data_IF_498155225317
#
_entry.id   IF_498155225317
#
_cell.length_a   1.000
_cell.length_b   1.000
_cell.length_c   1.000
_cell.angle_alpha   90.00
_cell.angle_beta   90.00
_cell.angle_gamma   90.00
#
_symmetry.space_group_name_H-M   'P 1'
#
loop_
_entity.id
_entity.type
_entity.pdbx_description
1 polymer ?
#
# COMPACT_ATOMS: atom_id res chain seq x y z
N UNK A 1 16.88 23.10 2.07
CA UNK A 1 15.56 23.57 1.84
C UNK A 1 14.68 23.22 3.07
N UNK A 2 13.91 24.11 3.74
CA UNK A 2 13.43 24.18 4.91
C UNK A 2 12.76 22.88 5.45
N UNK A 3 12.90 22.39 6.58
CA UNK A 3 12.09 20.76 6.49
C UNK A 3 10.57 20.67 6.57
N UNK A 4 9.72 22.04 6.32
CA UNK A 4 8.66 22.58 5.86
C UNK A 4 7.83 22.39 4.92
N UNK A 5 8.88 22.72 3.53
CA UNK A 5 8.59 22.60 2.60
C UNK A 5 8.63 20.54 2.09
N UNK A 6 8.89 19.99 2.94
CA UNK A 6 8.65 18.57 2.38
C UNK A 6 7.70 18.08 2.93
N UNK A 7 6.85 18.61 3.63
CA UNK A 7 5.76 18.10 3.88
C UNK A 7 4.60 17.78 2.64
N UNK A 8 3.37 17.14 2.13
CA UNK A 8 2.99 17.15 1.81
C UNK A 8 1.68 18.07 2.10
N UNK A 9 1.35 18.78 3.41
CA UNK A 9 0.36 18.99 3.57
C UNK A 9 1.03 20.65 3.37
N UNK A 10 2.15 21.08 3.93
CA UNK A 10 2.86 22.11 3.39
C UNK A 10 2.61 22.07 2.20
N UNK A 11 2.85 21.63 1.25
CA UNK A 11 2.81 21.80 -0.39
C UNK A 11 1.52 22.18 -0.72
N UNK A 12 0.25 21.39 -0.25
CA UNK A 12 -0.60 21.54 -0.82
C UNK A 12 -1.29 22.91 -0.06
N UNK A 13 -0.92 23.36 1.07
CA UNK A 13 -1.97 24.55 1.65
C UNK A 13 -0.37 25.56 0.49
N UNK A 14 0.86 25.59 0.06
CA UNK A 14 1.57 27.04 -0.22
C UNK A 14 0.69 26.73 -2.14
N UNK A 15 -0.02 25.66 -2.73
CA UNK A 15 -0.50 25.59 -3.77
C UNK A 15 -1.91 26.32 -3.70
N UNK A 16 -2.60 26.22 -3.07
CA UNK A 16 -3.51 26.45 -2.68
C UNK A 16 -3.85 27.92 -1.89
N UNK A 17 -3.17 28.77 -1.59
CA UNK A 17 -2.79 30.04 -1.31
C UNK A 17 -1.98 30.53 -2.62
N UNK A 18 -1.43 30.00 -3.22
CA UNK A 18 -0.66 30.14 -4.49
C UNK A 18 -1.69 30.38 -5.77
N UNK A 19 -2.74 29.54 -5.43
CA UNK A 19 -3.87 29.37 -6.52
C UNK A 19 -4.70 30.78 -6.28
N UNK A 20 -4.87 31.65 -4.76
CA UNK A 20 -5.85 31.98 -4.41
C UNK A 20 -5.49 33.28 -4.84
N UNK A 21 -4.04 33.28 -4.34
CA UNK A 21 -3.47 34.73 -4.63
C UNK A 21 -3.16 34.85 -6.11
N UNK A 22 -3.19 34.33 -7.27
CA UNK A 22 -2.91 34.51 -8.90
C UNK A 22 -4.77 34.83 -9.08
N UNK A 23 -5.43 34.08 -8.26
CA UNK A 23 -6.86 34.64 -8.89
C UNK A 23 -7.37 35.68 -8.15
N UNK A 24 -7.04 36.84 -6.98
CA UNK A 24 -7.07 37.60 -6.80
C UNK A 24 -6.30 38.71 -7.64
N UNK A 25 -4.90 38.72 -7.82
CA UNK A 25 -4.18 39.00 -8.75
C UNK A 25 -4.97 39.27 -10.05
N UNK A 26 -5.69 38.38 -10.74
CA UNK A 26 -6.16 38.28 -12.02
C UNK A 26 -7.49 38.54 -11.97
N UNK A 27 -8.63 38.98 -10.67
CA UNK A 27 -9.81 40.08 -10.44
C UNK A 27 -9.14 41.57 -10.54
N UNK A 28 -7.95 41.71 -9.90
CA UNK A 28 -7.37 42.61 -9.86
C UNK A 28 -7.25 43.47 -11.24
N UNK A 29 -6.36 42.78 -11.89
CA UNK A 29 -6.48 42.99 -13.09
C UNK A 29 -7.45 43.01 -13.91
N UNK A 30 -8.22 42.45 -14.13
CA UNK A 30 -9.73 42.44 -14.82
C UNK A 30 -10.25 43.88 -14.49
N UNK A 31 -10.30 43.75 -13.10
CA UNK A 31 -10.83 45.12 -12.89
C UNK A 31 -10.16 46.51 -13.06
N UNK A 32 -9.23 46.30 -12.79
CA UNK A 32 -8.63 47.60 -13.49
C UNK A 32 -8.62 48.19 -15.28
N UNK A 33 -8.59 46.91 -15.79
CA UNK A 33 -8.93 46.61 -16.99
C UNK A 33 -10.03 47.44 -17.33
N UNK A 34 -11.39 46.67 -16.82
CA UNK A 34 -12.16 47.34 -16.99
C UNK A 34 -12.62 49.01 -16.84
N UNK A 35 -12.26 49.52 -15.99
CA UNK A 35 -11.69 50.53 -15.40
C UNK A 35 -11.13 51.60 -15.83
N UNK A 36 -10.38 51.04 -17.04
CA UNK A 36 -8.95 51.56 -17.81
C UNK A 36 -9.50 53.00 -18.81
N UNK A 37 -8.77 53.71 -19.33
CA UNK A 37 -9.04 54.61 -20.25
C UNK A 37 -9.75 54.35 -21.58
N UNK A 38 -9.84 53.11 -21.98
CA UNK A 38 -10.86 53.11 -23.60
C UNK A 38 -12.41 52.79 -23.03
N UNK A 39 -12.87 52.65 -21.83
CA UNK A 39 -14.18 52.71 -21.00
C UNK A 39 -14.33 54.30 -20.98
N UNK A 40 -13.36 55.01 -20.33
CA UNK A 40 -13.70 56.59 -19.95
C UNK A 40 -13.84 56.79 -21.02
N UNK A 41 -13.05 56.93 -22.24
CA UNK A 41 -13.15 57.21 -23.91
C UNK A 41 -14.79 57.12 -24.44
N UNK A 42 -14.93 55.65 -24.44
CA UNK A 42 -16.42 55.59 -24.96
C UNK A 42 -17.90 56.09 -24.33
N UNK A 43 -17.54 56.48 -23.04
CA UNK A 43 -18.34 57.26 -21.73
C UNK A 43 -18.35 58.57 -22.45
N UNK A 44 -17.38 58.79 -22.46
CA UNK A 44 -16.94 60.71 -22.90
C UNK A 44 -17.41 60.80 -24.42
N UNK A 45 -17.11 60.07 -25.26
CA UNK A 45 -17.59 60.51 -26.72
C UNK A 45 -19.67 60.21 -26.50
N UNK A 46 -19.69 59.39 -26.05
CA UNK A 46 -21.24 59.09 -25.46
C UNK A 46 -21.76 60.51 -24.88
N UNK A 47 -20.93 60.84 -24.25
CA UNK A 47 -21.49 62.73 -23.21
C UNK A 47 -21.07 63.68 -24.47
N UNK A 48 -20.50 63.57 -24.86
CA UNK A 48 -20.00 64.70 -25.57
C UNK A 48 -20.90 64.41 -26.58
N UNK A 49 -22.26 63.51 -27.50
CA UNK A 49 -23.32 63.98 -27.60
C UNK A 49 -24.28 64.15 -27.17
N UNK A 50 -24.42 64.16 -26.09
CA UNK A 50 -25.47 64.69 -25.12
C UNK A 50 -25.32 65.65 -24.76
N UNK A 51 -24.32 66.61 -24.79
CA UNK A 51 -23.84 67.99 -24.52
C UNK A 51 -24.30 68.89 -25.60
N UNK A 52 -23.84 67.96 -26.99
CA UNK A 52 -24.39 69.12 -27.90
C UNK A 52 -26.06 68.75 -27.96
N UNK A 53 -26.66 67.95 -28.18
CA UNK A 53 -28.29 67.84 -28.03
C UNK A 53 -28.98 68.51 -27.01
N UNK A 54 -28.25 68.65 -25.62
CA UNK A 54 -28.79 69.69 -24.54
C UNK A 54 -28.80 70.82 -25.05
N UNK A 55 -27.04 71.40 -25.63
CA UNK A 55 -26.92 72.76 -26.60
C UNK A 55 -28.43 73.04 -27.24
N UNK A 56 -28.35 71.91 -28.35
CA UNK A 56 -29.66 72.32 -29.34
C UNK A 56 -30.66 72.54 -28.63
N UNK A 57 -31.21 72.06 -27.56
CA UNK A 57 -32.66 71.82 -26.84
C UNK A 57 -32.70 72.96 -26.06
N UNK A 58 -31.91 73.60 -25.69
CA UNK A 58 -31.51 74.80 -24.30
C UNK A 58 -31.72 76.77 -26.20
N UNK A 59 -30.76 76.07 -26.87
CA UNK A 59 -31.32 77.06 -28.04
C UNK A 59 -32.19 77.31 -28.74
N UNK A 60 -32.72 76.62 -29.30
CA UNK A 60 -33.89 76.29 -30.59
C UNK A 60 -35.05 76.06 -29.49
N UNK A 61 -35.27 75.61 -28.50
CA UNK A 61 -36.84 75.67 -28.49
C UNK A 61 -36.65 75.99 -26.29
N UNK A 62 -35.31 76.70 -25.94
CA UNK A 62 -35.71 77.51 -24.60
C UNK A 62 -35.33 76.39 -23.77
N UNK A 63 -34.92 77.10 -22.14
CA UNK A 63 -34.98 76.17 -21.32
C UNK A 63 -36.11 75.12 -20.50
N UNK A 64 -37.05 75.43 -20.50
CA UNK A 64 -38.15 73.91 -20.73
C UNK A 64 -37.90 73.11 -21.36
N UNK A 65 -37.30 73.14 -22.45
CA UNK A 65 -36.98 71.85 -23.47
C UNK A 65 -35.41 71.53 -23.00
N UNK A 66 -34.35 71.85 -22.83
CA UNK A 66 -33.43 71.51 -21.98
C UNK A 66 -33.62 70.46 -20.83
N UNK A 67 -34.61 71.27 -19.97
CA UNK A 67 -34.87 70.50 -18.32
C UNK A 67 -35.69 68.76 -19.15
N UNK A 68 -36.55 69.36 -19.86
CA UNK A 68 -37.39 67.99 -20.21
C UNK A 68 -36.23 67.02 -21.04
N UNK A 69 -34.83 67.55 -21.68
CA UNK A 69 -34.04 66.79 -21.83
C UNK A 69 -33.08 66.29 -21.43
N UNK A 70 -33.08 67.27 -20.34
CA UNK A 70 -31.99 66.35 -18.81
C UNK A 70 -32.76 65.38 -18.53
N UNK A 71 -33.94 65.22 -17.76
CA UNK A 71 -34.70 64.66 -17.02
C UNK A 71 -34.94 63.31 -17.90
N UNK A 72 -35.11 63.64 -19.13
CA UNK A 72 -34.93 61.93 -20.16
C UNK A 72 -33.85 61.18 -19.82
N UNK A 73 -32.85 62.24 -19.83
CA UNK A 73 -31.13 61.63 -19.44
C UNK A 73 -31.15 60.93 -18.30
N UNK A 74 -31.73 61.42 -16.78
CA UNK A 74 -31.86 61.27 -15.57
C UNK A 74 -32.25 59.98 -15.33
N UNK A 75 -33.57 59.82 -16.07
CA UNK A 75 -34.40 58.58 -15.79
C UNK A 75 -33.64 57.30 -16.89
N UNK A 76 -33.47 57.38 -17.60
CA UNK A 76 -32.58 56.54 -18.74
C UNK A 76 -31.23 55.72 -18.56
N UNK A 77 -30.77 56.76 -17.54
CA UNK A 77 -29.37 56.46 -17.43
C UNK A 77 -29.16 56.36 -15.71
N UNK A 78 -30.17 56.18 -15.06
CA UNK A 78 -30.03 56.30 -13.43
C UNK A 78 -28.98 57.16 -12.75
N UNK A 79 -28.51 58.50 -13.35
CA UNK A 79 -27.80 59.01 -13.35
C UNK A 79 -28.31 60.57 -13.14
N UNK A 80 -27.43 61.43 -12.37
CA UNK A 80 -28.09 63.05 -12.27
C UNK A 80 -27.17 64.08 -13.49
N UNK A 81 -28.15 65.06 -14.55
CA UNK A 81 -27.17 65.66 -15.48
C UNK A 81 -27.38 66.92 -15.18
N UNK A 82 -26.37 68.00 -15.12
CA UNK A 82 -26.59 69.59 -15.27
C UNK A 82 -25.61 70.01 -16.09
N UNK A 83 -26.33 70.56 -16.88
CA UNK A 83 -26.30 71.50 -17.99
C UNK A 83 -25.43 72.91 -17.21
N UNK A 84 -24.55 72.94 -17.88
CA UNK A 84 -24.04 74.40 -16.95
C UNK A 84 -23.01 75.53 -17.71
N UNK A 85 -22.81 76.82 -17.49
CA UNK A 85 -22.05 77.61 -18.17
C UNK A 85 -20.52 77.00 -17.62
N UNK A 86 -19.27 77.85 -18.68
CA UNK A 86 -18.28 77.47 -18.30
C UNK A 86 -18.00 77.83 -16.85
N UNK A 87 -18.10 78.64 -15.89
CA UNK A 87 -18.27 79.19 -14.69
C UNK A 87 -18.36 78.05 -13.57
N UNK A 88 -19.44 76.67 -14.08
CA UNK A 88 -20.45 76.44 -13.30
C UNK A 88 -21.90 76.30 -12.82
N UNK A 89 -22.29 77.35 -13.13
CA UNK A 89 -23.92 77.91 -13.20
C UNK A 89 -24.71 77.00 -13.87
N UNK A 90 -25.40 76.61 -13.25
CA UNK A 90 -26.64 75.38 -14.00
C UNK A 90 -27.41 76.49 -14.95
N UNK A 91 -27.61 75.94 -15.97
CA UNK A 91 -28.41 76.80 -16.98
C UNK A 91 -30.27 76.82 -16.91
N UNK A 92 -30.61 75.70 -16.51
CA UNK A 92 -31.96 75.43 -16.44
C UNK A 92 -32.30 75.57 -15.33
N UNK A 93 -31.43 75.64 -13.88
CA UNK A 93 -32.09 75.96 -12.28
C UNK A 93 -31.41 77.42 -11.93
N UNK A 94 -30.48 77.94 -12.59
CA UNK A 94 -29.51 79.06 -12.25
C UNK A 94 -28.77 79.21 -11.07
N UNK A 95 -28.90 77.68 -10.52
CA UNK A 95 -27.81 77.42 -9.25
C UNK A 95 -26.44 77.05 -9.28
N UNK A 96 -25.41 77.37 -8.44
CA UNK A 96 -24.00 77.01 -8.44
C UNK A 96 -24.14 75.81 -8.02
N UNK A 97 -22.73 75.24 -9.34
CA UNK A 97 -22.57 73.89 -9.30
C UNK A 97 -21.44 73.67 -9.35
N UNK A 98 -20.51 75.23 -8.94
CA UNK A 98 -19.22 75.56 -9.72
C UNK A 98 -18.35 74.25 -8.63
N UNK A 99 -18.74 74.30 -7.18
CA UNK A 99 -18.10 73.33 -6.24
C UNK A 99 -17.74 71.30 -7.13
N UNK A 100 -18.96 71.43 -8.12
CA UNK A 100 -18.51 69.74 -8.86
C UNK A 100 -17.47 69.81 -9.77
N UNK A 101 -17.21 70.98 -10.37
CA UNK A 101 -15.98 71.48 -11.17
C UNK A 101 -14.63 71.18 -10.87
N UNK A 102 -14.24 71.27 -9.25
CA UNK A 102 -13.56 71.48 -8.15
C UNK A 102 -13.03 70.05 -7.55
N UNK A 103 -13.69 68.89 -7.53
CA UNK A 103 -13.72 67.83 -7.02
C UNK A 103 -12.49 67.20 -7.36
N UNK A 104 -11.48 67.18 -6.43
CA UNK A 104 -10.16 66.64 -6.31
C UNK A 104 -10.12 65.34 -6.76
N UNK A 105 -9.07 65.09 -7.93
CA UNK A 105 -8.96 63.80 -8.49
C UNK A 105 -8.09 62.69 -7.69
N UNK A 106 -9.14 61.61 -6.85
CA UNK A 106 -8.03 60.46 -6.45
C UNK A 106 -6.79 59.92 -7.25
N UNK A 107 -5.78 59.44 -6.05
CA UNK A 107 -4.83 58.98 -6.95
C UNK A 107 -5.30 57.63 -7.19
N UNK A 108 -6.30 57.12 -7.22
CA UNK A 108 -6.92 56.06 -8.10
C UNK A 108 -8.56 55.98 -8.51
N UNK A 109 -8.66 55.91 -9.41
CA UNK A 109 -10.34 56.21 -10.09
C UNK A 109 -10.65 57.33 -10.35
N UNK A 110 -12.07 57.53 -10.30
CA UNK A 110 -12.39 58.99 -11.01
C UNK A 110 -12.94 59.70 -10.19
N UNK A 111 -13.21 60.93 -9.76
CA UNK A 111 -13.67 61.61 -8.67
C UNK A 111 -14.73 61.69 -8.48
N UNK A 112 -14.99 61.65 -7.16
CA UNK A 112 -16.39 60.97 -6.47
C UNK A 112 -16.67 62.17 -5.33
N UNK A 113 -17.90 62.15 -5.45
CA UNK A 113 -18.85 63.08 -4.36
C UNK A 113 -19.57 62.50 -4.03
N UNK A 114 -20.00 62.18 -2.51
CA UNK A 114 -20.85 61.67 -1.82
C UNK A 114 -21.39 60.29 -2.79
N UNK A 115 -19.84 59.34 -2.76
CA UNK A 115 -20.12 58.07 -3.27
C UNK A 115 -21.20 58.14 -4.83
N UNK A 116 -20.58 59.25 -5.50
CA UNK A 116 -21.00 59.09 -6.53
C UNK A 116 -20.23 59.80 -7.64
N UNK A 117 -19.46 59.33 -9.06
CA UNK A 117 -18.77 59.47 -9.96
C UNK A 117 -18.80 60.99 -10.27
N UNK A 118 -18.20 62.11 -10.59
CA UNK A 118 -18.38 63.24 -10.95
C UNK A 118 -17.63 63.41 -12.57
N UNK A 119 -18.49 63.48 -14.01
CA UNK A 119 -17.77 63.43 -15.12
C UNK A 119 -18.32 64.35 -15.76
N UNK A 120 -17.25 65.63 -16.09
CA UNK A 120 -17.15 66.69 -16.61
C UNK A 120 -17.28 66.66 -17.99
N UNK A 121 -17.67 66.68 -18.69
CA UNK A 121 -17.71 66.84 -20.22
C UNK A 121 -17.77 68.63 -20.94
N UNK A 122 -16.97 69.19 -21.30
CA UNK A 122 -16.80 70.55 -22.00
C UNK A 122 -17.61 70.09 -23.54
N UNK A 123 -18.31 71.13 -23.95
CA UNK A 123 -18.94 71.61 -24.96
C UNK A 123 -17.65 71.70 -26.07
N UNK A 124 -17.75 71.80 -27.80
CA UNK A 124 -16.79 72.06 -28.40
C UNK A 124 -16.49 73.10 -28.45
N UNK A 125 -17.13 74.37 -28.20
CA UNK A 125 -16.69 75.26 -28.06
C UNK A 125 -16.09 75.90 -26.77
N UNK A 126 -16.34 74.95 -25.32
CA UNK A 126 -15.68 75.34 -24.08
C UNK A 126 -17.14 76.40 -23.32
N UNK A 127 -17.76 76.83 -23.88
CA UNK A 127 -18.94 77.83 -23.04
C UNK A 127 -19.35 76.63 -22.34
N UNK A 128 -20.16 75.63 -22.46
CA UNK A 128 -21.09 74.89 -21.85
C UNK A 128 -20.21 73.39 -21.46
N UNK A 129 -20.29 73.01 -19.84
CA UNK A 129 -20.25 71.48 -19.62
C UNK A 129 -21.38 70.88 -19.33
N UNK A 130 -21.29 69.54 -19.66
CA UNK A 130 -22.19 68.50 -18.82
C UNK A 130 -21.46 68.18 -17.66
N UNK A 131 -22.25 67.94 -16.48
CA UNK A 131 -21.75 67.47 -15.47
C UNK A 131 -22.53 66.55 -15.03
N UNK A 132 -22.13 65.35 -14.97
CA UNK A 132 -22.57 63.74 -14.88
C UNK A 132 -22.62 63.25 -13.33
N UNK A 133 -23.67 63.06 -12.23
CA UNK A 133 -23.27 62.37 -11.64
C UNK A 133 -24.03 61.06 -11.04
N UNK A 134 -22.96 60.10 -11.63
CA UNK A 134 -23.83 58.77 -11.96
C UNK A 134 -23.26 57.86 -10.54
N UNK A 135 -23.78 56.79 -10.17
CA UNK A 135 -23.26 55.71 -9.21
C UNK A 135 -22.17 55.29 -9.36
N UNK A 136 -21.24 54.74 -9.28
CA UNK A 136 -20.04 53.97 -9.15
C UNK A 136 -20.70 52.67 -9.86
N UNK A 137 -20.19 52.50 -11.20
CA UNK A 137 -20.44 51.02 -11.79
C UNK A 137 -20.19 49.95 -11.24
N UNK A 138 -19.00 49.78 -9.92
CA UNK A 138 -19.13 48.78 -9.52
C UNK A 138 -18.61 49.26 -7.67
N UNK A 139 -19.15 48.83 -6.65
CA UNK A 139 -18.45 48.86 -5.46
C UNK A 139 -17.55 47.66 -5.21
N UNK A 140 -16.18 48.03 -5.24
CA UNK A 140 -15.60 47.13 -4.66
C UNK A 140 -15.62 46.27 -3.32
N UNK A 141 -16.35 46.62 -2.61
CA UNK A 141 -16.88 46.30 -0.87
C UNK A 141 -17.88 45.17 -1.19
N UNK A 142 -18.70 45.23 -2.59
CA UNK A 142 -20.04 44.68 -2.40
C UNK A 142 -19.09 43.07 -2.84
N UNK A 143 -17.98 43.13 -3.16
CA UNK A 143 -17.42 41.43 -3.73
C UNK A 143 -16.70 40.93 -2.22
N UNK A 144 -16.24 41.78 -1.43
CA UNK A 144 -15.51 40.89 -0.54
C UNK A 144 -16.04 40.34 0.46
N UNK A 145 -17.57 40.30 0.57
CA UNK A 145 -18.08 39.16 1.67
C UNK A 145 -18.01 37.58 0.44
N UNK A 146 -18.25 37.62 -0.69
CA UNK A 146 -17.91 36.80 -1.73
C UNK A 146 -16.52 36.44 -1.57
N UNK A 147 -15.05 37.00 -1.36
CA UNK A 147 -14.42 36.31 -1.32
C UNK A 147 -13.82 35.80 0.23
N UNK A 148 -14.44 36.83 1.02
CA UNK A 148 -14.35 35.82 2.20
C UNK A 148 -14.81 34.64 2.21
N UNK A 149 -15.89 34.10 1.56
CA UNK A 149 -16.67 32.67 1.84
C UNK A 149 -15.65 31.90 0.27
N UNK A 150 -15.44 32.51 -0.10
CA UNK A 150 -14.47 31.45 -1.19
C UNK A 150 -13.28 31.06 -0.25
N UNK A 151 -12.47 32.12 0.55
CA UNK A 151 -11.39 31.97 1.02
C UNK A 151 -11.81 30.86 2.27
N UNK A 152 -12.71 31.20 2.69
CA UNK A 152 -13.21 29.98 4.35
C UNK A 152 -13.42 28.58 3.59
N UNK A 153 -13.75 28.34 2.28
CA UNK A 153 -14.54 27.04 1.60
C UNK A 153 -13.50 26.54 1.09
N UNK A 154 -12.02 27.21 0.95
CA UNK A 154 -10.61 26.89 0.29
C UNK A 154 -10.02 26.59 1.10
N UNK A 155 -10.25 26.78 2.67
CA UNK A 155 -9.33 26.73 3.76
C UNK A 155 -10.05 25.33 4.40
N UNK A 156 -11.15 25.21 4.60
CA UNK A 156 -11.92 24.66 5.28
C UNK A 156 -12.04 22.66 4.47
N UNK A 157 -11.69 22.59 2.88
CA UNK A 157 -11.56 21.98 2.26
C UNK A 157 -10.26 21.34 2.03
N UNK A 158 -9.02 22.29 2.47
CA UNK A 158 -7.87 22.31 2.39
C UNK A 158 -7.95 21.11 3.79
N UNK A 159 -8.40 21.91 4.86
CA UNK A 159 -8.37 21.22 6.23
C UNK A 159 -9.25 19.90 6.56
N UNK A 160 -10.27 19.44 5.51
CA UNK A 160 -10.72 18.36 5.39
C UNK A 160 -10.07 17.30 4.98
N UNK A 161 -9.04 17.55 3.68
CA UNK A 161 -8.35 16.98 2.59
C UNK A 161 -7.20 16.50 3.66
N UNK A 162 -6.67 17.49 4.57
CA UNK A 162 -5.55 17.23 5.61
C UNK A 162 -5.61 15.92 6.60
N UNK A 163 -6.86 16.07 6.95
CA UNK A 163 -7.43 15.14 7.87
C UNK A 163 -7.86 13.95 7.42
N UNK A 164 -8.75 13.94 6.15
CA UNK A 164 -9.61 12.72 5.75
C UNK A 164 -8.15 11.84 4.97
N UNK A 165 -7.18 12.67 4.43
CA UNK A 165 -5.84 12.17 3.58
C UNK A 165 -4.50 12.04 4.32
N UNK A 166 -4.16 13.03 4.71
CA UNK A 166 -2.67 12.95 4.77
C UNK A 166 -2.57 12.44 6.29
N UNK A 167 -3.21 12.87 6.77
CA UNK A 167 -3.19 11.60 8.51
C UNK A 167 -2.79 10.91 8.50
N UNK A 168 -4.12 10.08 7.93
CA UNK A 168 -4.10 8.32 7.91
C UNK A 168 -3.02 7.81 6.60
N UNK A 169 -2.78 8.37 6.14
CA UNK A 169 -1.28 7.79 4.59
C UNK A 169 0.15 8.13 5.83
N UNK A 170 0.25 9.31 6.52
CA UNK A 170 1.29 9.31 7.58
C UNK A 170 1.57 8.03 8.62
N UNK A 171 0.01 8.01 8.84
CA UNK A 171 -0.69 7.00 9.85
C UNK A 171 0.71 5.41 9.36
N UNK A 172 0.31 4.85 8.43
CA UNK A 172 0.76 4.16 7.52
C UNK A 172 2.18 4.13 7.15
N UNK A 173 2.21 5.02 6.73
CA UNK A 173 4.02 4.87 6.32
C UNK A 173 4.75 5.13 7.47
N UNK A 174 4.50 5.36 8.53
CA UNK A 174 5.54 5.72 10.24
C UNK A 174 5.02 4.06 10.54
N UNK A 175 3.68 3.21 10.33
CA UNK A 175 4.12 1.47 10.55
C UNK A 175 4.99 1.29 9.74
N UNK A 176 4.91 1.83 8.60
CA UNK A 176 6.12 0.68 7.89
C UNK A 176 7.63 1.28 8.19
N UNK A 177 7.61 2.41 8.48
CA UNK A 177 8.66 2.87 8.95
C UNK A 177 9.18 1.88 10.48
N UNK A 178 8.44 1.91 11.10
CA UNK A 178 9.18 1.88 12.23
C UNK A 178 8.99 -0.05 12.39
N UNK A 179 8.75 -0.54 11.13
CA UNK A 179 8.62 -2.14 11.14
C UNK A 179 9.33 -2.59 10.12
N UNK A 180 10.03 -1.79 9.59
CA UNK A 180 10.73 -1.86 8.40
C UNK A 180 12.92 -1.35 9.61
N UNK A 181 12.14 -1.14 11.03
CA UNK A 181 13.63 -0.91 11.61
C UNK A 181 13.71 -2.61 12.48
N UNK A 182 12.65 -2.96 12.64
CA UNK A 182 12.64 -4.30 13.16
C UNK A 182 11.39 -4.53 14.42
N UNK A 183 10.76 -3.79 14.88
CA UNK A 183 9.48 -3.77 15.83
C UNK A 183 8.48 -4.68 14.77
N UNK A 184 8.70 -5.72 14.41
CA UNK A 184 7.68 -6.68 13.54
C UNK A 184 6.54 -6.82 14.38
N UNK A 185 6.60 -6.40 15.66
CA UNK A 185 4.99 -6.15 16.03
C UNK A 185 3.76 -5.04 15.40
N UNK A 186 4.53 -4.00 15.04
CA UNK A 186 4.10 -3.11 14.79
C UNK A 186 2.76 -3.52 13.81
N UNK A 187 1.74 -2.82 13.70
CA UNK A 187 0.27 -3.11 13.37
C UNK A 187 -0.26 -1.40 13.00
N UNK A 188 -1.33 -1.45 11.66
CA UNK A 188 -2.21 -0.42 11.72
C UNK A 188 -3.40 -0.52 12.35
N UNK A 189 -3.55 0.64 13.12
CA UNK A 189 -5.02 0.67 13.11
C UNK A 189 -6.28 1.02 12.34
N UNK A 190 -6.56 -0.43 11.37
CA UNK A 190 -7.75 0.04 10.40
C UNK A 190 -9.28 0.17 11.02
N UNK A 191 -9.98 1.52 10.48
CA UNK A 191 -11.08 1.68 11.32
C UNK A 191 -11.71 2.69 9.82
N UNK A 192 -11.23 2.35 9.30
CA UNK A 192 -11.91 3.12 7.69
C UNK A 192 -12.53 2.11 7.11
N UNK A 193 -13.24 2.11 5.91
CA UNK A 193 -13.60 1.04 4.80
C UNK A 193 -13.71 2.02 3.50
N UNK A 194 -12.20 2.09 3.17
CA UNK A 194 -11.89 2.54 2.10
C UNK A 194 -10.99 1.99 1.53
N UNK A 195 -10.09 2.54 0.31
CA UNK A 195 -8.98 2.52 -0.36
C UNK A 195 -7.84 2.63 0.70
N UNK A 196 -7.61 3.61 1.57
CA UNK A 196 -6.59 3.66 2.75
C UNK A 196 -6.90 2.73 3.87
N UNK A 197 -8.09 2.34 3.84
CA UNK A 197 -8.06 1.76 4.80
C UNK A 197 -7.58 -0.08 4.21
N UNK A 198 -7.99 -0.20 3.08
CA UNK A 198 -7.20 -1.62 2.47
C UNK A 198 -6.11 -1.53 2.29
N UNK A 199 -5.27 -0.28 2.05
CA UNK A 199 -4.06 -0.30 2.29
C UNK A 199 -3.38 -0.93 3.66
N UNK A 200 -4.22 -0.35 4.55
CA UNK A 200 -3.82 -0.27 6.16
C UNK A 200 -3.85 -2.02 6.14
N UNK A 201 -5.24 -3.27 5.70
CA UNK A 201 -5.19 -4.40 5.78
C UNK A 201 -4.23 -4.95 5.60
N UNK A 202 -3.59 -4.48 3.95
CA UNK A 202 -2.73 -4.79 3.01
C UNK A 202 -1.45 -5.12 4.14
N UNK A 203 -1.16 -3.92 4.27
CA UNK A 203 0.20 -4.22 5.56
C UNK A 203 0.05 -4.92 5.94
N UNK A 204 -0.95 -4.50 7.40
CA UNK A 204 -1.15 -5.88 8.19
C UNK A 204 -0.86 -7.35 8.11
N UNK A 205 -1.57 -7.96 6.85
CA UNK A 205 -1.45 -9.23 6.29
C UNK A 205 0.19 -9.42 5.83
N UNK A 206 0.88 -8.36 5.67
CA UNK A 206 2.36 -8.65 5.00
C UNK A 206 2.74 -8.91 6.16
N UNK A 207 2.60 -7.83 7.51
CA UNK A 207 3.39 -8.06 8.43
C UNK A 207 3.38 -8.97 8.97
N UNK A 208 2.19 -9.72 9.42
CA UNK A 208 1.99 -10.49 9.99
C UNK A 208 2.96 -11.94 9.21
N UNK A 209 2.68 -12.01 7.71
CA UNK A 209 3.33 -13.19 7.28
C UNK A 209 4.86 -12.99 7.39
N UNK A 210 5.69 -11.81 7.43
CA UNK A 210 6.77 -11.61 7.87
C UNK A 210 7.37 -12.16 9.22
N UNK A 211 6.26 -11.17 10.40
CA UNK A 211 6.74 -11.66 11.18
C UNK A 211 6.85 -13.78 11.98
N UNK A 212 5.53 -14.06 11.25
CA UNK A 212 5.55 -15.23 11.46
C UNK A 212 6.73 -16.24 10.88
N UNK A 213 7.05 -15.79 9.31
CA UNK A 213 8.32 -16.49 8.78
C UNK A 213 9.98 -15.83 9.42
N UNK A 214 10.35 -14.47 10.37
CA UNK A 214 11.24 -14.45 10.75
C UNK A 214 11.29 -15.22 12.26
N UNK A 215 9.75 -15.68 12.87
CA UNK A 215 10.10 -16.19 13.93
C UNK A 215 10.40 -17.88 13.86
N UNK A 216 9.82 -18.33 12.74
CA UNK A 216 10.49 -19.49 12.44
C UNK A 216 11.73 -19.77 11.66
N UNK A 217 12.01 -18.82 11.42
CA UNK A 217 13.79 -18.74 10.80
C UNK A 217 14.61 -18.57 12.22
N UNK A 218 14.23 -17.79 13.38
CA UNK A 218 14.61 -17.98 14.23
C UNK A 218 14.86 -18.76 14.95
N UNK A 219 13.74 -19.55 15.28
CA UNK A 219 13.56 -21.17 16.45
C UNK A 219 14.40 -21.80 15.44
N UNK A 220 14.37 -22.09 13.84
CA UNK A 220 15.35 -22.83 13.43
C UNK A 220 16.73 -23.35 13.63
N UNK A 221 17.57 -21.56 13.87
CA UNK A 221 18.69 -21.44 13.72
C UNK A 221 18.98 -21.63 15.22
N UNK A 222 17.90 -21.47 16.38
CA UNK A 222 18.28 -22.09 17.68
C UNK A 222 18.62 -23.15 17.96
N UNK A 223 17.33 -23.87 17.40
CA UNK A 223 16.82 -25.43 17.09
C UNK A 223 18.26 -26.08 16.52
N UNK A 224 18.75 -25.43 15.13
CA UNK A 224 19.96 -25.81 14.89
C UNK A 224 21.12 -25.81 15.86
N UNK A 225 21.54 -24.86 16.47
CA UNK A 225 22.58 -24.71 17.32
C UNK A 225 22.77 -25.48 18.50
N UNK A 226 21.42 -25.96 19.41
CA UNK A 226 21.19 -26.89 19.94
C UNK A 226 21.38 -28.04 19.62
N UNK A 227 21.14 -28.43 18.43
CA UNK A 227 21.38 -30.07 18.18
C UNK A 227 22.62 -30.47 17.40
N UNK A 228 23.38 -28.87 17.25
CA UNK A 228 24.60 -28.95 16.55
C UNK A 228 25.64 -29.28 18.05
N UNK A 229 25.28 -28.72 19.20
CA UNK A 229 26.03 -28.42 20.12
C UNK A 229 26.40 -29.84 21.05
N UNK A 230 25.13 -30.69 21.57
CA UNK A 230 25.65 -31.84 21.59
C UNK A 230 25.95 -33.21 20.97
N UNK A 231 26.03 -33.36 19.68
CA UNK A 231 27.27 -34.37 18.78
C UNK A 231 28.62 -34.12 19.33
N UNK A 232 28.66 -32.25 18.48
CA UNK A 232 30.04 -32.23 18.83
C UNK A 232 30.99 -32.31 20.18
N UNK A 233 30.25 -31.62 21.73
CA UNK A 233 30.49 -32.41 22.81
C UNK A 233 30.75 -33.53 22.45
N UNK A 234 29.89 -34.69 22.25
CA UNK A 234 30.34 -36.20 22.56
C UNK A 234 31.40 -36.69 21.06
N UNK A 235 31.42 -35.90 20.09
CA UNK A 235 32.99 -36.01 19.44
C UNK A 235 33.80 -35.85 20.35
N UNK A 236 33.86 -34.66 21.21
CA UNK A 236 35.00 -33.83 21.83
C UNK A 236 35.56 -34.99 22.84
N UNK A 237 34.37 -35.70 23.10
CA UNK A 237 34.40 -36.87 24.61
C UNK A 237 35.16 -38.00 23.97
N UNK A 238 34.91 -38.31 22.94
CA UNK A 238 34.91 -39.55 22.35
C UNK A 238 36.83 -39.13 21.60
N UNK A 239 37.09 -38.14 21.44
CA UNK A 239 38.49 -37.58 21.03
C UNK A 239 39.02 -38.39 22.23
N UNK A 240 38.76 -37.71 23.19
CA UNK A 240 39.51 -37.49 24.26
C UNK A 240 39.68 -38.97 24.99
N UNK A 241 38.63 -39.55 24.53
CA UNK A 241 38.73 -40.79 25.61
C UNK A 241 40.05 -42.07 24.41
N UNK A 242 39.79 -41.99 23.00
CA UNK A 242 40.78 -42.16 21.88
C UNK A 242 42.08 -41.63 22.33
N UNK A 243 42.39 -40.71 22.77
CA UNK A 243 43.85 -40.63 23.34
C UNK A 243 43.99 -41.52 24.39
N UNK A 244 43.32 -42.12 25.47
CA UNK A 244 43.87 -42.84 26.31
C UNK A 244 43.16 -44.45 26.29
N UNK A 245 43.04 -44.67 25.58
CA UNK A 245 41.99 -45.97 24.99
C UNK A 245 42.93 -46.82 24.93
N UNK A 246 43.03 -48.49 25.54
CA UNK A 246 43.56 -49.43 25.12
C UNK A 246 42.93 -50.00 23.72
N UNK A 247 41.96 -50.09 23.72
CA UNK A 247 41.35 -50.28 22.20
C UNK A 247 40.55 -49.34 21.70
N UNK A 248 42.13 -48.95 20.38
CA UNK A 248 41.65 -48.05 19.54
C UNK A 248 40.76 -48.43 18.21
N UNK A 249 40.28 -49.56 17.97
CA UNK A 249 39.49 -49.60 16.97
C UNK A 249 37.89 -49.39 17.61
N UNK A 250 37.71 -49.95 18.77
CA UNK A 250 36.38 -49.31 19.31
C UNK A 250 36.60 -47.70 19.46
N UNK A 251 37.31 -46.98 20.02
CA UNK A 251 37.28 -45.58 19.72
C UNK A 251 37.56 -45.02 18.27
N UNK A 252 38.01 -45.38 17.46
CA UNK A 252 37.56 -45.25 15.74
C UNK A 252 36.57 -45.25 15.59
N UNK A 253 35.60 -46.41 15.82
CA UNK A 253 34.43 -46.71 15.13
C UNK A 253 33.35 -45.55 16.18
N UNK A 254 33.73 -45.32 17.18
CA UNK A 254 33.02 -44.28 18.07
C UNK A 254 32.84 -42.70 17.70
N UNK A 255 34.53 -42.40 17.08
CA UNK A 255 34.39 -41.13 16.25
C UNK A 255 33.65 -40.88 15.06
N UNK A 256 33.90 -42.16 14.56
CA UNK A 256 33.21 -42.51 12.95
C UNK A 256 31.56 -42.33 12.83
N UNK A 257 31.12 -43.16 14.29
CA UNK A 257 29.61 -42.73 14.22
C UNK A 257 29.19 -41.53 14.45
N UNK A 258 29.90 -40.84 15.22
CA UNK A 258 29.54 -39.53 15.89
C UNK A 258 30.06 -38.43 14.37
N UNK A 259 30.76 -39.22 13.91
CA UNK A 259 31.30 -37.55 12.53
C UNK A 259 29.98 -37.96 11.73
N UNK A 260 29.62 -39.36 11.03
CA UNK A 260 28.85 -39.84 10.12
C UNK A 260 27.28 -39.41 11.02
N UNK A 261 26.58 -38.70 11.70
CA UNK A 261 26.03 -38.21 12.19
C UNK A 261 25.49 -37.11 12.60
N UNK A 262 27.35 -36.10 12.63
CA UNK A 262 27.05 -34.30 12.18
C UNK A 262 26.96 -34.17 10.59
N UNK A 263 27.71 -35.49 9.76
CA UNK A 263 27.18 -34.94 8.18
C UNK A 263 25.58 -35.46 7.77
N UNK A 264 25.17 -36.54 8.52
CA UNK A 264 23.95 -36.28 7.99
C UNK A 264 23.02 -35.53 8.68
N UNK A 265 23.33 -34.60 9.80
CA UNK A 265 22.51 -33.17 10.41
C UNK A 265 22.68 -32.62 9.61
N UNK A 266 23.90 -32.25 9.30
CA UNK A 266 24.32 -31.07 7.97
C UNK A 266 23.52 -31.44 6.80
N UNK A 267 23.71 -32.31 6.19
CA UNK A 267 23.18 -33.07 5.05
C UNK A 267 21.21 -32.13 4.65
N UNK A 268 21.11 -32.94 5.87
CA UNK A 268 19.34 -32.52 6.44
C UNK A 268 19.15 -31.42 6.36
N UNK A 269 20.19 -30.73 7.00
CA UNK A 269 19.76 -28.88 7.51
C UNK A 269 20.27 -28.47 5.97
N UNK A 270 20.81 -28.25 4.93
CA UNK A 270 21.33 -28.15 3.61
C UNK A 270 19.68 -28.18 2.98
N UNK A 271 19.34 -29.37 3.29
CA UNK A 271 18.12 -29.43 2.76
C UNK A 271 16.77 -28.64 2.99
N UNK A 272 16.85 -28.20 4.32
CA UNK A 272 15.72 -28.02 4.69
C UNK A 272 15.93 -26.39 4.11
N UNK A 273 17.06 -26.02 4.54
CA UNK A 273 17.51 -24.75 4.02
C UNK A 273 17.64 -24.75 2.19
N UNK A 274 18.11 -25.35 1.43
CA UNK A 274 17.15 -25.36 -0.45
C UNK A 274 15.86 -25.01 -0.45
N UNK A 275 15.22 -25.83 0.60
CA UNK A 275 13.60 -25.84 0.12
C UNK A 275 12.85 -24.45 0.79
N UNK A 276 13.78 -23.99 1.39
CA UNK A 276 13.35 -22.25 1.55
C UNK A 276 13.79 -21.30 0.70
N UNK A 277 14.63 -21.72 -0.22
CA UNK A 277 15.06 -20.83 -1.19
C UNK A 277 13.43 -20.48 -1.97
N UNK A 278 13.71 -19.68 -2.84
CA UNK A 278 12.39 -19.06 -4.13
C UNK A 278 11.97 -20.67 -5.08
N UNK A 279 10.64 -20.51 -4.74
CA UNK A 279 9.98 -21.15 -5.11
C UNK A 279 9.87 -21.84 -6.63
N UNK A 280 10.02 -20.15 -6.87
CA UNK A 280 10.19 -20.32 -8.41
C UNK A 280 11.40 -20.72 -9.39
N UNK A 281 12.19 -21.19 -8.56
CA UNK A 281 13.63 -21.91 -8.55
C UNK A 281 13.58 -23.74 -9.04
N UNK A 282 12.47 -23.80 -8.40
CA UNK A 282 11.98 -25.60 -8.60
C UNK A 282 11.49 -25.82 -9.71
N UNK A 283 12.67 -26.60 -10.63
CA UNK A 283 11.73 -26.75 -12.18
C UNK A 283 11.11 -28.28 -11.77
N UNK A 284 9.56 -28.13 -12.07
CA UNK A 284 8.38 -28.88 -12.12
C UNK A 284 8.52 -29.78 -13.27
N UNK A 285 8.46 -31.18 -13.64
CA UNK A 285 8.69 -32.04 -14.55
C UNK A 285 7.65 -32.87 -14.61
N UNK A 286 7.02 -33.39 -15.55
CA UNK A 286 6.66 -34.30 -15.81
C UNK A 286 6.94 -35.86 -15.02
N UNK A 287 6.35 -36.56 -14.62
CA UNK A 287 6.61 -37.89 -13.92
C UNK A 287 5.53 -38.63 -13.25
N UNK A 288 6.58 -40.12 -12.71
CA UNK A 288 5.34 -41.55 -12.78
C UNK A 288 6.15 -41.17 -11.29
N UNK A 289 5.01 -40.85 -10.21
CA UNK A 289 4.58 -40.98 -8.90
C UNK A 289 4.56 -42.71 -8.36
N UNK A 290 4.15 -43.59 -9.32
CA UNK A 290 4.97 -44.95 -8.95
C UNK A 290 5.74 -45.48 -8.92
N UNK A 291 6.42 -44.90 -10.36
CA UNK A 291 7.59 -45.60 -10.00
C UNK A 291 8.59 -44.54 -9.63
N UNK A 292 8.29 -43.45 -8.65
CA UNK A 292 9.30 -42.96 -7.67
C UNK A 292 9.07 -43.83 -6.01
N UNK A 293 8.05 -44.45 -5.98
CA UNK A 293 7.68 -45.34 -4.75
C UNK A 293 8.08 -46.75 -5.17
N UNK A 294 8.21 -47.07 -6.28
CA UNK A 294 8.90 -48.39 -6.12
C UNK A 294 10.33 -48.21 -6.25
N UNK A 295 10.53 -46.78 -6.86
CA UNK A 295 12.19 -47.07 -6.41
C UNK A 295 12.77 -47.11 -4.94
N UNK A 296 11.95 -46.07 -4.12
CA UNK A 296 12.05 -45.71 -2.87
C UNK A 296 11.78 -47.31 -1.88
N UNK A 297 10.88 -47.88 -2.26
CA UNK A 297 11.09 -48.97 -1.79
C UNK A 297 12.22 -50.03 -2.06
N UNK A 298 12.50 -50.42 -3.43
CA UNK A 298 13.88 -50.80 -3.46
C UNK A 298 14.81 -50.64 -2.72
N UNK A 299 14.86 -49.09 -2.36
CA UNK A 299 16.17 -48.56 -1.86
C UNK A 299 16.63 -49.04 -0.17
N UNK A 300 14.83 -48.89 0.10
CA UNK A 300 14.73 -49.43 1.64
C UNK A 300 14.68 -50.49 2.14
N UNK A 301 14.46 -51.50 1.35
CA UNK A 301 14.58 -53.01 1.46
C UNK A 301 15.87 -53.54 2.14
N UNK A 302 17.04 -53.04 2.28
CA UNK A 302 18.24 -53.37 3.04
C UNK A 302 18.41 -52.91 4.03
N UNK A 303 17.51 -52.01 4.77
CA UNK A 303 17.34 -51.23 6.03
C UNK A 303 16.15 -52.02 6.53
N UNK A 304 15.43 -52.05 5.70
CA UNK A 304 13.98 -53.16 6.74
C UNK A 304 14.53 -54.34 6.73
N UNK A 305 15.22 -54.99 6.06
CA UNK A 305 15.89 -56.84 6.27
C UNK A 305 16.51 -56.55 7.52
N UNK A 306 17.50 -55.30 7.80
CA UNK A 306 18.86 -55.54 8.63
C UNK A 306 18.07 -55.08 10.14
N UNK A 307 16.66 -54.78 9.89
CA UNK A 307 15.72 -54.36 10.90
C UNK A 307 14.74 -55.37 11.25
N UNK A 308 14.56 -56.62 10.67
CA UNK A 308 14.05 -57.68 10.74
C UNK A 308 12.29 -57.06 10.16
N UNK A 309 12.38 -56.48 9.26
CA UNK A 309 10.61 -55.80 9.08
C UNK A 309 10.66 -56.11 7.47
N UNK A 310 9.37 -55.91 6.79
CA UNK A 310 8.58 -56.44 5.72
C UNK A 310 8.41 -55.17 5.33
N UNK A 311 8.51 -55.30 3.89
CA UNK A 311 7.47 -53.94 3.37
C UNK A 311 7.16 -54.61 2.50
N UNK A 312 5.53 -54.14 2.45
CA UNK A 312 4.32 -54.46 1.58
C UNK A 312 3.64 -53.51 0.86
N UNK A 313 4.03 -53.83 -0.52
CA UNK A 313 3.82 -52.68 -1.23
C UNK A 313 2.65 -52.98 -2.18
N UNK A 314 1.59 -52.03 -2.08
CA UNK A 314 0.55 -51.91 -2.89
C UNK A 314 0.47 -50.17 -3.96
N UNK A 315 0.89 -50.86 -4.94
CA UNK A 315 1.22 -49.53 -6.38
C UNK A 315 0.06 -49.58 -7.33
N UNK A 316 -0.64 -49.01 -7.41
CA UNK A 316 -1.61 -48.87 -8.23
C UNK A 316 -2.19 -47.48 -8.76
N UNK A 317 -0.87 -46.52 -8.92
CA UNK A 317 -0.80 -45.57 -9.52
C UNK A 317 -0.82 -45.61 -11.32
N UNK A 318 -1.52 -44.78 -11.70
CA UNK A 318 -1.66 -45.38 -13.32
C UNK A 318 -1.71 -43.64 -14.02
N UNK A 319 -2.22 -42.49 -12.88
CA UNK A 319 -1.54 -41.07 -13.55
C UNK A 319 -0.31 -40.47 -13.11
N UNK A 320 0.07 -39.41 -14.46
CA UNK A 320 1.44 -38.87 -14.60
C UNK A 320 0.47 -37.64 -13.54
N UNK A 321 2.04 -36.95 -12.81
CA UNK A 321 2.32 -35.78 -11.74
C UNK A 321 2.99 -34.98 -12.35
N UNK A 322 3.18 -33.58 -12.31
CA UNK A 322 3.56 -32.81 -12.76
C UNK A 322 4.65 -32.09 -11.69
N UNK A 323 6.05 -32.90 -11.27
CA UNK A 323 6.33 -32.07 -9.90
C UNK A 323 7.89 -32.34 -9.84
N UNK A 324 8.50 -32.28 -8.92
CA UNK A 324 10.20 -32.16 -8.81
C UNK A 324 10.38 -33.66 -8.14
N UNK A 325 11.00 -34.32 -9.25
CA UNK A 325 11.39 -35.98 -8.75
C UNK A 325 11.96 -35.70 -7.60
N UNK A 326 13.26 -35.66 -7.14
CA UNK A 326 13.94 -35.76 -6.32
C UNK A 326 13.24 -35.48 -5.18
N UNK A 327 12.80 -34.64 -4.60
CA UNK A 327 11.59 -33.66 -3.66
C UNK A 327 10.63 -34.54 -2.91
N UNK A 328 9.93 -35.05 -4.98
CA UNK A 328 9.17 -36.32 -4.24
C UNK A 328 9.72 -37.41 -3.48
N UNK A 329 10.31 -37.97 -4.19
CA UNK A 329 11.56 -39.02 -4.03
C UNK A 329 12.31 -39.29 -2.28
N UNK A 330 12.83 -38.06 -1.68
CA UNK A 330 12.57 -37.69 -0.42
C UNK A 330 11.49 -37.45 0.68
N UNK A 331 10.34 -37.08 -0.28
CA UNK A 331 9.10 -36.92 0.99
C UNK A 331 8.89 -38.21 1.09
N UNK A 332 8.99 -39.61 0.00
CA UNK A 332 8.60 -40.68 0.53
C UNK A 332 9.46 -41.73 1.25
N UNK A 333 10.84 -41.53 0.79
CA UNK A 333 11.49 -42.02 1.53
C UNK A 333 12.11 -41.81 2.86
N UNK A 334 11.70 -40.57 3.19
CA UNK A 334 11.42 -40.23 4.53
C UNK A 334 10.46 -40.60 5.31
N UNK A 335 8.93 -40.29 4.78
CA UNK A 335 8.36 -41.62 5.76
C UNK A 335 8.43 -42.98 5.86
N UNK A 336 8.73 -43.34 4.57
CA UNK A 336 9.00 -44.68 4.26
C UNK A 336 10.40 -45.18 5.65
N UNK A 337 11.20 -44.82 5.47
CA UNK A 337 12.13 -44.89 6.49
C UNK A 337 12.13 -44.66 8.59
N UNK A 338 11.07 -43.53 8.06
CA UNK A 338 10.42 -42.97 9.71
C UNK A 338 9.53 -44.37 10.02
N UNK A 339 8.96 -45.13 9.54
CA UNK A 339 8.24 -46.67 9.56
C UNK A 339 8.81 -47.09 9.87
N UNK A 340 9.48 -47.64 9.08
CA UNK A 340 11.26 -48.70 9.43
C UNK A 340 11.50 -48.72 10.90
N UNK A 341 12.05 -47.51 10.95
CA UNK A 341 12.68 -47.34 12.30
C UNK A 341 11.74 -47.65 13.53
N UNK A 342 10.60 -47.44 12.98
CA UNK A 342 9.59 -47.33 14.72
C UNK A 342 8.81 -48.93 14.61
N UNK A 343 8.79 -49.43 13.49
CA UNK A 343 8.12 -50.59 12.88
C UNK A 343 9.02 -51.93 14.34
N UNK A 344 8.00 -52.85 15.12
CA UNK A 344 8.74 -53.62 15.79
C UNK A 344 9.54 -55.05 14.70
N UNK A 345 10.12 -55.88 15.37
CA UNK A 345 11.10 -56.69 14.75
C UNK A 345 9.86 -57.82 14.69
N UNK A 346 9.58 -58.05 13.36
CA UNK A 346 9.16 -59.28 12.58
C UNK A 346 7.86 -58.65 12.42
N UNK A 347 7.06 -57.21 12.28
CA UNK A 347 6.12 -56.74 11.24
C UNK A 347 6.43 -56.44 9.99
N UNK A 348 4.73 -56.13 9.67
CA UNK A 348 5.33 -55.57 8.22
C UNK A 348 4.98 -53.73 8.38
N UNK A 349 5.27 -53.34 7.25
CA UNK A 349 5.33 -52.19 7.14
C UNK A 349 4.55 -51.64 5.91
N UNK A 350 2.98 -51.32 5.74
CA UNK A 350 2.57 -51.04 4.44
C UNK A 350 2.48 -49.97 3.44
N UNK A 351 2.55 -49.81 2.32
CA UNK A 351 3.02 -48.59 1.53
C UNK A 351 1.86 -48.80 0.13
N UNK A 352 0.64 -48.45 0.36
CA UNK A 352 -0.48 -48.10 -0.15
C UNK A 352 -0.44 -46.96 -1.05
N UNK A 353 -0.68 -46.69 -2.23
CA UNK A 353 0.06 -45.92 -3.46
C UNK A 353 -1.38 -46.12 -4.71
N UNK A 354 -2.17 -44.91 -4.25
CA UNK A 354 -3.28 -44.94 -5.76
C UNK A 354 -3.77 -43.89 -5.88
N UNK A 355 -4.51 -43.64 -7.36
CA UNK A 355 -5.14 -43.02 -7.73
C UNK A 355 -6.57 -42.79 -6.69
N UNK A 356 -7.19 -41.66 -6.48
CA UNK A 356 -8.38 -40.92 -5.66
C UNK A 356 -8.65 -39.74 -6.34
N UNK A 357 -9.88 -39.38 -5.80
CA UNK A 357 -10.39 -38.25 -6.52
C UNK A 357 -9.81 -36.76 -6.31
N UNK A 358 -9.05 -36.64 -5.50
CA UNK A 358 -8.59 -35.31 -5.05
C UNK A 358 -7.05 -35.75 -5.61
N UNK A 359 -6.34 -36.71 -6.55
CA UNK A 359 -5.41 -36.67 -7.57
C UNK A 359 -4.78 -38.13 -6.78
N UNK A 360 -3.41 -37.98 -6.42
CA UNK A 360 -2.48 -39.42 -6.46
C UNK A 360 -2.47 -39.06 -4.45
N UNK A 361 -2.47 -40.91 -3.92
CA UNK A 361 -2.49 -40.85 -2.62
C UNK A 361 -0.90 -41.74 -2.03
N UNK A 362 -0.96 -41.68 -1.24
CA UNK A 362 0.05 -42.49 -0.61
C UNK A 362 0.20 -42.33 0.35
N UNK A 363 -0.04 -43.77 0.94
CA UNK A 363 -0.09 -44.38 2.35
C UNK A 363 0.77 -45.12 3.31
N UNK A 364 1.52 -44.46 3.88
CA UNK A 364 2.83 -45.45 4.88
C UNK A 364 2.32 -46.01 6.21
N UNK A 365 2.04 -47.17 6.50
CA UNK A 365 1.58 -47.72 7.71
C UNK A 365 2.48 -48.62 8.14
N UNK A 366 3.37 -48.19 9.83
CA UNK A 366 4.15 -48.51 10.61
C UNK A 366 3.06 -49.30 11.57
N UNK A 367 3.38 -50.80 12.44
CA UNK A 367 2.90 -51.11 13.60
C UNK A 367 3.70 -50.90 14.82
N UNK A 368 4.33 -49.98 14.86
CA UNK A 368 5.04 -49.28 16.31
C UNK A 368 4.06 -48.62 17.33
N UNK A 369 4.60 -48.56 18.47
CA UNK A 369 3.90 -47.74 19.66
C UNK A 369 2.77 -46.71 19.40
N UNK A 370 2.61 -46.39 17.90
CA UNK A 370 2.40 -44.93 17.91
C UNK A 370 2.61 -43.79 18.60
N UNK A 371 1.46 -42.53 19.35
CA UNK A 371 2.17 -41.05 19.76
C UNK A 371 1.31 -41.24 20.30
N UNK A 372 1.54 -39.95 21.34
CA UNK A 372 0.43 -39.15 22.09
C UNK A 372 -0.10 -38.32 21.44
N UNK A 373 -2.09 -38.60 21.46
CA UNK A 373 -2.35 -37.81 20.43
C UNK A 373 -2.11 -36.07 19.95
N UNK A 374 -2.06 -35.59 21.36
CA UNK A 374 -1.33 -33.98 21.62
C UNK A 374 0.11 -34.12 21.27
N UNK A 375 0.67 -35.11 20.61
CA UNK A 375 1.85 -34.77 19.64
C UNK A 375 1.80 -34.99 18.25
N UNK A 376 0.79 -35.85 17.80
CA UNK A 376 0.40 -35.71 16.49
C UNK A 376 0.80 -34.13 15.71
N UNK A 377 -0.11 -32.94 15.98
CA UNK A 377 0.23 -32.13 15.17
C UNK A 377 1.85 -31.56 14.84
N UNK A 378 2.84 -31.75 16.28
CA UNK A 378 3.64 -31.69 16.20
C UNK A 378 4.71 -32.42 15.41
N UNK A 379 4.28 -33.35 15.13
CA UNK A 379 5.17 -34.64 14.24
C UNK A 379 6.12 -34.03 12.93
N UNK A 380 5.36 -33.01 12.47
CA UNK A 380 5.97 -31.94 11.08
C UNK A 380 6.71 -30.79 11.24
N UNK A 381 7.08 -30.76 12.77
CA UNK A 381 7.64 -29.62 13.11
C UNK A 381 9.36 -29.87 13.06
N UNK A 382 10.29 -29.34 12.49
CA UNK A 382 11.92 -29.47 12.58
C UNK A 382 12.18 -29.76 13.75
N UNK A 383 13.40 -30.77 13.81
CA UNK A 383 13.64 -31.22 15.26
C UNK A 383 12.69 -31.87 16.76
N UNK A 384 11.01 -31.68 16.23
CA UNK A 384 10.10 -32.49 17.50
C UNK A 384 10.79 -34.05 17.27
N UNK A 385 10.81 -34.53 18.46
CA UNK A 385 10.58 -35.97 19.10
C UNK A 385 9.82 -36.10 20.18
N UNK A 386 8.80 -36.82 20.20
CA UNK A 386 8.00 -37.41 21.01
C UNK A 386 8.82 -37.60 22.40
N UNK A 387 10.40 -38.56 22.24
CA UNK A 387 10.86 -38.90 23.85
C UNK A 387 12.58 -38.96 23.23
N UNK A 388 13.14 -37.64 23.83
CA UNK A 388 14.50 -37.22 23.73
C UNK A 388 15.60 -38.65 24.12
N UNK A 389 14.86 -38.98 25.22
CA UNK A 389 16.14 -39.73 26.12
C UNK A 389 16.03 -41.41 25.35
N UNK A 390 14.92 -41.92 25.19
CA UNK A 390 14.88 -43.38 24.77
C UNK A 390 15.34 -43.56 22.94
N UNK A 391 14.79 -42.09 22.00
CA UNK A 391 15.62 -42.29 20.71
C UNK A 391 16.99 -41.82 20.32
N UNK A 392 17.77 -41.57 21.48
CA UNK A 392 19.06 -40.85 21.28
C UNK A 392 20.52 -42.06 20.72
N UNK A 393 19.71 -43.39 21.44
CA UNK A 393 20.27 -44.68 20.77
C UNK A 393 19.64 -44.89 18.81
N UNK A 394 18.69 -44.68 18.58
CA UNK A 394 17.82 -45.06 17.67
C UNK A 394 18.51 -43.67 16.11
N UNK A 395 18.89 -42.69 16.61
CA UNK A 395 19.36 -41.87 15.72
C UNK A 395 18.84 -40.94 14.59
N UNK A 396 17.85 -41.10 15.19
CA UNK A 396 17.22 -39.63 14.17
C UNK A 396 16.82 -38.33 14.93
N UNK A 397 17.01 -37.06 14.04
CA UNK A 397 17.20 -35.96 13.89
C UNK A 397 15.84 -35.47 14.36
N UNK A 398 14.69 -35.92 13.73
CA UNK A 398 13.76 -34.89 13.72
C UNK A 398 13.46 -34.13 12.64
N UNK A 399 13.90 -34.33 11.97
CA UNK A 399 13.76 -33.73 10.47
C UNK A 399 12.93 -34.26 9.09
N UNK A 400 12.73 -35.41 9.39
CA UNK A 400 12.50 -36.35 8.50
C UNK A 400 11.14 -36.20 7.90
N UNK A 401 10.26 -36.32 8.93
CA UNK A 401 8.75 -35.88 8.61
C UNK A 401 8.49 -34.26 7.69
N UNK A 402 9.18 -33.36 8.77
CA UNK A 402 9.11 -31.95 8.54
C UNK A 402 9.78 -31.61 7.10
N UNK A 403 10.61 -32.22 6.43
CA UNK A 403 11.23 -32.43 4.71
C UNK A 403 9.94 -32.92 4.57
N UNK A 404 9.54 -34.52 4.50
CA UNK A 404 8.38 -34.39 3.36
C UNK A 404 6.94 -34.05 3.60
N UNK A 405 6.30 -33.13 5.01
CA UNK A 405 5.71 -32.39 5.11
C UNK A 405 5.96 -30.97 3.86
N UNK A 406 7.10 -30.69 3.77
CA UNK A 406 7.83 -29.13 3.24
C UNK A 406 7.33 -29.63 1.48
N UNK A 407 8.16 -30.93 0.96
CA UNK A 407 8.44 -31.03 -0.15
C UNK A 407 6.94 -31.58 -0.60
N UNK A 408 5.66 -31.77 0.31
CA UNK A 408 4.09 -32.50 -0.18
C UNK A 408 3.60 -30.81 -0.75
N UNK A 409 4.01 -29.73 0.41
CA UNK A 409 3.38 -28.41 0.04
C UNK A 409 4.04 -27.84 -0.65
N UNK A 410 5.15 -27.99 -1.06
CA UNK A 410 5.73 -27.24 -1.97
C UNK A 410 5.24 -27.96 -3.68
N UNK A 411 4.70 -29.04 -3.97
CA UNK A 411 3.71 -29.77 -4.79
C UNK A 411 2.46 -29.50 -4.68
N UNK A 412 1.35 -28.43 -3.30
CA UNK A 412 0.28 -27.89 -3.21
C UNK A 412 -0.29 -29.11 -2.79
N UNK A 413 0.21 -30.71 -2.53
CA UNK A 413 -0.14 -31.44 -1.70
C UNK A 413 -0.29 -31.62 -0.37
N UNK A 414 -1.16 -32.90 0.48
CA UNK A 414 -0.98 -32.06 1.50
C UNK A 414 -0.35 -33.72 2.71
N UNK A 415 -0.29 -33.81 4.06
CA UNK A 415 0.70 -34.61 4.76
C UNK A 415 -0.13 -34.63 5.85
N UNK A 416 -0.96 -35.46 6.01
CA UNK A 416 -1.76 -36.06 7.21
C UNK A 416 -0.58 -36.98 8.00
N UNK A 417 -1.09 -36.95 9.47
CA UNK A 417 -0.46 -38.23 10.08
C UNK A 417 -1.57 -38.56 11.73
N UNK A 418 -1.64 -39.69 11.55
CA UNK A 418 -2.70 -40.01 12.63
C UNK A 418 -2.11 -41.37 13.21
N UNK A 419 -2.32 -42.12 14.29
CA UNK A 419 -2.19 -43.22 15.53
C UNK A 419 -3.22 -44.52 14.39
N UNK A 420 -3.21 -45.71 14.09
CA UNK A 420 -3.53 -46.31 13.72
C UNK A 420 -3.81 -47.89 14.34
N UNK A 421 -3.50 -47.72 15.46
CA UNK A 421 -4.04 -48.35 16.49
C UNK A 421 -3.89 -50.01 16.31
N UNK A 422 -2.47 -50.83 16.23
CA UNK A 422 -1.06 -50.12 16.42
C UNK A 422 -0.02 -49.81 15.65
N UNK A 423 0.56 -48.47 15.60
CA UNK A 423 0.94 -47.97 14.65
C UNK A 423 0.59 -46.74 14.37
N UNK A 424 1.59 -45.90 13.65
CA UNK A 424 1.49 -44.46 12.92
C UNK A 424 0.84 -44.91 11.15
N UNK A 425 0.01 -44.29 10.99
CA UNK A 425 -0.23 -43.60 9.35
C UNK A 425 0.12 -42.29 9.05
N UNK A 426 1.10 -42.33 8.22
CA UNK A 426 0.87 -41.28 7.24
C UNK A 426 0.70 -41.42 6.00
N UNK A 427 -0.45 -40.28 5.56
CA UNK A 427 -0.66 -40.42 4.27
C UNK A 427 -0.33 -39.00 3.71
N UNK A 428 0.08 -39.06 2.30
CA UNK A 428 0.16 -38.20 1.38
C UNK A 428 -0.24 -37.97 0.02
N UNK A 429 -1.02 -36.77 -0.01
CA UNK A 429 -2.18 -36.22 -0.65
C UNK A 429 -1.56 -35.80 -1.85
N UNK A 430 -1.41 -35.91 -2.95
CA UNK A 430 -0.66 -35.04 -4.14
C UNK A 430 -2.10 -34.64 -4.54
N UNK A 431 -2.38 -33.19 -5.75
CA UNK A 431 -3.42 -32.60 -6.21
C UNK A 431 -3.23 -33.24 -7.64
N UNK A 432 -3.88 -33.64 -8.39
CA UNK A 432 -3.47 -33.49 -9.92
C UNK A 432 -3.75 -32.57 -10.06
N UNK A 433 -2.45 -32.28 -11.07
CA UNK A 433 -1.65 -30.99 -11.75
C UNK A 433 -2.81 -29.89 -12.23
N UNK A 434 -2.84 -29.24 -11.68
CA UNK A 434 -3.63 -27.86 -12.54
C UNK A 434 -2.62 -27.43 -13.26
N UNK A 435 -3.33 -27.21 -14.64
CA UNK A 435 -2.26 -26.73 -15.46
C UNK A 435 -1.18 -25.27 -15.04
N UNK A 436 -0.13 -25.47 -14.98
CA UNK A 436 0.83 -24.01 -14.14
C UNK A 436 0.14 -23.21 -15.72
N UNK A 437 -0.56 -22.27 -15.57
CA UNK A 437 -0.86 -21.32 -16.09
C UNK A 437 0.39 -19.85 -15.56
N UNK A 438 1.25 -20.30 -16.53
CA UNK A 438 2.45 -19.13 -16.42
C UNK A 438 1.72 -17.31 -16.50
N UNK A 439 1.67 -16.78 -15.33
CA UNK A 439 1.18 -15.59 -14.80
C UNK A 439 2.09 -15.16 -16.13
N UNK A 440 1.42 -14.24 -17.23
CA UNK A 440 2.17 -13.22 -18.70
C UNK A 440 2.38 -12.05 -17.68
#
# INVERSE_FOLDING_TARGET
MPRILRSLTARIVIAVLGTLLISLVAFMATFLAMSGPANVRLIRQFQARQIEDGIAALQQEGPGAAAAFIARLDQSLGATHYLTDAAGRDLITGEDRSALLRVPRPWFGPPQIDDRLVVVEPSRDGRYRLIVLAPPPFNIWSFVPYYLLILATVVCLTWLLAIGIVRPVRHVARAVSQFGRGDLSMRVRVTRNDEIGDLGHAFNDMAERLETLLTAERRLLQDISHELRSPLARLNIAIELARHADDRDAAALRLQREADRLTSLVGSLIEVTRMEGDPTAVKFEPLSAGAIVDDVVRGCTVEADARQCRIVVRNDITRGLTGHPELLRRAVENVLRNAIRYAPRDTDVSVDAVDSPSGITMTVRDRGPGVPEEDIPRLTQPFFRVNEARDSASGGIGLGLSIASRAVRLHHGSLAVENAHPGLRVSIVLPESVGYQAAS
#
